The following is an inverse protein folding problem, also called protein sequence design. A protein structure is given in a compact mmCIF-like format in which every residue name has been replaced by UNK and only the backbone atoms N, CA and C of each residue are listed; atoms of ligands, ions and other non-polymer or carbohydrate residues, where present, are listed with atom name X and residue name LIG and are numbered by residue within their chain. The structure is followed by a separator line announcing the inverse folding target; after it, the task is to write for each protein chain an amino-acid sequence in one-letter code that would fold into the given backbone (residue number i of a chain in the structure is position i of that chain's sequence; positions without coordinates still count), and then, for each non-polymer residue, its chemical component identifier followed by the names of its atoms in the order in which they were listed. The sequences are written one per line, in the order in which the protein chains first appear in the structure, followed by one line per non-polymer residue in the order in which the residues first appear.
data_IF_909997410118
#
_entry.id   IF_909997410118
#
_cell.length_a   1.000
_cell.length_b   1.000
_cell.length_c   1.000
_cell.angle_alpha   90.00
_cell.angle_beta   90.00
_cell.angle_gamma   90.00
#
_symmetry.space_group_name_H-M   'P 1'
#
loop_
_entity.id
_entity.type
_entity.pdbx_description
1 polymer ?
#
# COMPACT_ATOMS: atom_id res chain seq x y z
N UNK A 1 -7.13 11.07 17.45
CA UNK A 1 -6.35 10.15 17.22
C UNK A 1 -5.17 10.24 15.80
N UNK A 2 -6.15 11.30 14.50
CA UNK A 2 -5.42 11.50 13.69
C UNK A 2 -4.24 12.12 13.34
N UNK A 3 -3.79 13.12 14.91
CA UNK A 3 -2.75 13.14 14.97
C UNK A 3 -1.66 12.53 15.98
N UNK A 4 -1.64 12.02 15.68
CA UNK A 4 -0.65 10.59 16.78
C UNK A 4 -0.11 10.15 15.31
N UNK A 5 -0.84 10.04 14.35
CA UNK A 5 -0.60 9.57 12.69
C UNK A 5 0.40 10.09 11.93
N UNK A 6 0.12 11.76 12.37
CA UNK A 6 1.12 12.58 11.59
C UNK A 6 2.40 13.02 12.18
N UNK A 7 2.65 12.82 13.32
CA UNK A 7 3.94 12.61 14.44
C UNK A 7 4.77 11.65 13.96
N UNK A 8 4.11 10.48 14.14
CA UNK A 8 5.02 9.05 14.19
C UNK A 8 5.75 8.87 12.47
N UNK A 9 5.16 9.61 11.81
CA UNK A 9 5.51 9.35 10.38
C UNK A 9 6.99 10.51 9.61
N UNK A 10 6.72 11.65 10.42
CA UNK A 10 7.44 12.57 10.58
C UNK A 10 8.91 12.51 11.38
N UNK A 11 8.85 11.83 12.56
CA UNK A 11 9.73 11.44 13.51
C UNK A 11 10.48 10.48 13.16
N UNK A 12 9.84 9.08 12.00
CA UNK A 12 10.45 8.53 11.52
C UNK A 12 11.14 8.97 9.78
N UNK A 13 10.73 9.64 9.71
CA UNK A 13 11.48 10.64 8.64
C UNK A 13 12.86 11.69 8.78
N UNK A 14 12.61 12.16 10.26
CA UNK A 14 13.85 12.89 10.33
C UNK A 14 15.20 11.57 10.76
N UNK A 15 14.38 10.49 11.62
CA UNK A 15 15.67 9.36 11.76
C UNK A 15 16.59 9.17 10.72
N UNK A 16 15.60 8.99 9.23
CA UNK A 16 15.78 8.12 8.07
C UNK A 16 16.91 9.88 7.86
N UNK A 17 16.64 10.89 7.98
CA UNK A 17 17.46 12.05 6.76
C UNK A 17 18.69 12.04 7.64
N UNK A 18 18.41 11.97 9.15
CA UNK A 18 19.58 12.15 10.06
C UNK A 18 20.84 10.81 10.34
N UNK A 19 20.11 9.60 9.98
CA UNK A 19 21.40 8.07 9.18
C UNK A 19 21.97 8.83 8.43
N UNK A 20 21.03 9.02 7.46
CA UNK A 20 22.00 9.61 5.81
C UNK A 20 23.14 10.58 5.92
N UNK A 21 22.70 11.45 6.41
CA UNK A 21 23.47 12.58 7.12
C UNK A 21 24.62 12.11 7.54
N UNK A 22 24.68 11.27 9.05
CA UNK A 22 25.47 10.65 9.13
C UNK A 22 26.57 9.68 8.53
N UNK A 23 26.11 9.10 7.79
CA UNK A 23 26.59 8.35 7.04
C UNK A 23 27.43 8.93 5.34
N UNK A 24 26.99 10.05 5.38
CA UNK A 24 27.41 10.70 4.22
C UNK A 24 26.47 10.14 3.13
N UNK A 25 25.91 9.33 3.09
CA UNK A 25 25.00 8.85 1.94
C UNK A 25 24.04 9.62 1.14
N UNK A 26 24.12 10.11 -0.31
CA UNK A 26 22.68 10.26 -0.95
C UNK A 26 21.89 9.26 -1.21
N UNK A 27 20.54 9.61 -0.86
CA UNK A 27 19.18 8.68 -1.30
C UNK A 27 17.69 9.54 -1.08
N UNK A 28 17.10 8.31 -1.98
CA UNK A 28 15.91 9.29 -2.16
C UNK A 28 14.81 8.94 -1.01
N UNK A 29 13.82 9.41 -0.14
CA UNK A 29 13.03 8.94 0.15
C UNK A 29 11.33 8.81 -0.35
N UNK A 30 11.23 7.71 -0.40
CA UNK A 30 9.31 7.30 -1.25
C UNK A 30 8.13 6.95 -0.39
N UNK A 31 7.99 7.89 0.02
CA UNK A 31 6.11 7.82 0.62
C UNK A 31 4.91 7.59 -0.19
N UNK A 32 4.83 6.33 -0.43
CA UNK A 32 3.60 5.71 -0.87
C UNK A 32 2.25 6.57 0.01
N UNK A 33 1.68 7.72 -1.41
CA UNK A 33 0.53 7.94 -0.16
C UNK A 33 -0.69 7.56 -1.33
N UNK A 34 -1.85 6.37 -0.75
CA UNK A 34 -2.75 6.17 -1.68
C UNK A 34 -4.11 7.39 -1.74
N UNK A 35 -4.27 7.89 -2.67
CA UNK A 35 -5.25 8.78 -3.57
C UNK A 35 -6.23 7.58 -3.30
N UNK A 36 -7.38 7.98 -2.58
CA UNK A 36 -8.91 6.94 -2.36
C UNK A 36 -8.10 5.75 -2.95
N UNK A 37 -7.58 5.28 -1.37
CA UNK A 37 -7.34 3.85 -1.86
C UNK A 37 -7.80 2.68 -1.60
N UNK A 38 -9.72 2.49 -2.02
CA UNK A 38 -10.04 2.25 -1.78
C UNK A 38 -10.23 1.96 -3.52
N UNK A 39 -11.28 3.06 -3.74
CA UNK A 39 -11.72 3.38 -5.28
C UNK A 39 -10.49 2.73 -6.37
N UNK A 40 -9.21 2.90 -6.15
CA UNK A 40 -8.06 2.60 -6.80
C UNK A 40 -7.53 0.89 -7.25
N UNK A 41 -8.37 0.32 -6.04
CA UNK A 41 -7.48 -1.16 -6.52
C UNK A 41 -8.43 -2.07 -7.10
N UNK A 42 -7.38 -2.62 -8.09
CA UNK A 42 -8.06 -3.84 -9.00
C UNK A 42 -8.19 -5.00 -8.40
N UNK A 43 -9.48 -5.12 -8.72
CA UNK A 43 -9.89 -5.93 -8.37
C UNK A 43 -9.63 -7.77 -8.55
N UNK A 44 -9.20 -8.08 -9.81
CA UNK A 44 -8.33 -9.20 -10.09
C UNK A 44 -6.92 -9.43 -9.12
N UNK A 45 -6.04 -7.93 -9.02
CA UNK A 45 -4.90 -8.28 -8.76
C UNK A 45 -5.25 -8.38 -7.01
N UNK A 46 -6.54 -8.06 -6.51
CA UNK A 46 -7.00 -8.29 -4.64
C UNK A 46 -6.98 -9.89 -5.11
N UNK A 47 -7.83 -10.81 -5.95
CA UNK A 47 -8.29 -11.72 -6.09
C UNK A 47 -6.91 -12.43 -6.15
N UNK A 48 -5.87 -12.23 -7.09
CA UNK A 48 -4.71 -12.69 -6.54
C UNK A 48 -4.12 -13.02 -5.52
N UNK A 49 -4.16 -11.84 -4.58
CA UNK A 49 -3.37 -11.28 -3.94
C UNK A 49 -4.24 -13.04 -2.48
N UNK A 50 -5.61 -12.97 -2.79
CA UNK A 50 -6.39 -13.55 -1.58
C UNK A 50 -5.85 -15.14 -1.84
N UNK A 51 -5.83 -15.30 -2.93
CA UNK A 51 -5.48 -16.92 -3.67
C UNK A 51 -4.11 -17.34 -3.26
N UNK A 52 -3.04 -16.34 -3.11
CA UNK A 52 -1.67 -16.23 -2.88
C UNK A 52 -1.95 -16.26 -1.39
N UNK A 53 -2.98 -15.90 -0.27
CA UNK A 53 -3.01 -16.00 0.77
C UNK A 53 -3.50 -17.45 1.20
N UNK A 54 -4.15 -18.12 0.60
CA UNK A 54 -5.44 -19.66 0.81
C UNK A 54 -6.08 -19.58 0.86
N UNK A 55 -6.85 -18.11 0.64
CA UNK A 55 -8.00 -18.29 0.67
C UNK A 55 -8.86 -19.17 -0.51
N UNK A 56 -9.46 -19.88 -0.15
CA UNK A 56 -10.10 -21.28 -1.44
C UNK A 56 -10.90 -20.29 -2.36
N UNK A 57 -11.09 -20.94 -3.10
CA UNK A 57 -12.23 -20.41 -4.78
C UNK A 57 -13.55 -20.08 -4.22
N UNK A 58 -14.21 -20.75 -3.54
CA UNK A 58 -15.21 -20.46 -2.87
C UNK A 58 -15.18 -19.16 -1.94
N UNK A 59 -14.69 -19.16 -1.57
CA UNK A 59 -14.95 -17.88 -0.76
C UNK A 59 -14.53 -16.43 -1.97
N UNK A 60 -13.04 -16.95 -2.53
CA UNK A 60 -13.01 -15.78 -3.97
C UNK A 60 -13.77 -15.58 -4.51
N UNK A 61 -14.72 -16.77 -5.15
CA UNK A 61 -15.96 -16.54 -6.12
C UNK A 61 -17.18 -15.69 -5.05
N UNK A 62 -17.19 -15.83 -3.48
CA UNK A 62 -18.65 -15.25 -2.85
C UNK A 62 -17.84 -13.77 -3.07
N UNK A 63 -16.39 -13.17 -2.44
CA UNK A 63 -15.86 -12.44 -3.11
C UNK A 63 -16.45 -10.94 -3.89
N UNK A 64 -15.85 -12.07 -5.50
CA UNK A 64 -16.19 -12.07 -6.78
C UNK A 64 -17.31 -11.08 -7.17
N UNK A 65 -18.75 -12.12 -6.46
CA UNK A 65 -20.47 -12.04 -6.75
C UNK A 65 -20.43 -10.39 -5.68
N UNK A 66 -19.88 -10.49 -4.88
CA UNK A 66 -20.51 -9.31 -3.71
C UNK A 66 -19.58 -7.87 -5.02
N UNK A 67 -18.15 -7.89 -4.92
CA UNK A 67 -18.17 -6.45 -5.81
C UNK A 67 -18.63 -6.23 -6.86
N UNK A 68 -18.24 -7.17 -8.06
CA UNK A 68 -19.26 -6.86 -9.44
C UNK A 68 -19.98 -6.72 -9.21
N UNK A 69 -21.34 -7.34 -8.60
CA UNK A 69 -22.67 -6.86 -8.47
C UNK A 69 -22.70 -4.83 -8.11
N UNK A 70 -21.65 -4.45 -7.61
CA UNK A 70 -21.91 -2.52 -7.30
C UNK A 70 -21.58 -1.87 -8.53
N UNK A 71 -22.69 -1.46 -8.59
CA UNK A 71 -22.93 -0.18 -9.40
C UNK A 71 -23.27 0.79 -8.62
N UNK A 72 -22.72 2.45 -9.85
CA UNK A 72 -22.93 3.82 -9.02
C UNK A 72 -24.10 3.83 -9.96
N UNK A 73 -24.94 5.16 -8.69
CA UNK A 73 -26.21 5.79 -9.47
C UNK A 73 -25.65 7.12 -9.51
N UNK A 74 -26.11 7.54 -11.02
CA UNK A 74 -26.17 9.10 -11.26
C UNK A 74 -27.24 9.87 -10.82
N UNK A 75 -26.94 10.62 -9.53
CA UNK A 75 -27.94 11.43 -9.52
C UNK A 75 -28.41 13.22 -10.04
N UNK A 76 -29.11 13.38 -10.51
CA UNK A 76 -29.41 14.87 -11.31
C UNK A 76 -30.22 15.35 -10.51
N UNK A 77 -30.19 16.74 -9.90
CA UNK A 77 -30.88 17.41 -9.01
C UNK A 77 -31.38 16.38 -7.58
N UNK A 78 -30.64 15.36 -7.68
CA UNK A 78 -31.19 14.05 -6.26
C UNK A 78 -32.52 13.25 -7.36
N UNK A 79 -32.33 13.57 -8.30
CA UNK A 79 -33.35 12.54 -9.23
C UNK A 79 -31.97 11.50 -9.50
N UNK A 80 -32.23 9.68 -9.26
CA UNK A 80 -32.01 8.59 -10.41
C UNK A 80 -31.93 9.26 -11.59
N UNK A 81 -31.01 8.83 -12.45
CA UNK A 81 -31.09 9.08 -14.23
C UNK A 81 -30.14 7.55 -14.39
N UNK A 82 -29.50 7.26 -13.53
CA UNK A 82 -29.21 5.85 -14.72
C UNK A 82 -27.72 5.18 -13.68
N UNK A 83 -27.97 3.79 -13.96
CA UNK A 83 -26.73 3.04 -13.23
C UNK A 83 -25.62 2.63 -14.23
N UNK A 84 -24.28 2.46 -13.57
CA UNK A 84 -23.76 2.19 -14.28
C UNK A 84 -22.66 1.32 -13.27
N UNK A 85 -21.91 -0.15 -13.83
CA UNK A 85 -20.88 -0.65 -12.90
C UNK A 85 -19.74 -0.07 -12.23
N UNK A 86 -19.20 -0.86 -11.12
CA UNK A 86 -17.91 0.11 -10.70
C UNK A 86 -17.39 -1.25 -10.48
N UNK A 87 -16.30 -0.84 -11.86
CA UNK A 87 -15.39 -1.97 -12.18
C UNK A 87 -14.35 -2.17 -11.06
N UNK A 88 -13.80 -1.13 -10.65
CA UNK A 88 -12.88 -0.84 -9.38
C UNK A 88 -12.88 -0.99 -8.32
N UNK A 89 -12.36 -0.68 -7.06
CA UNK A 89 -12.26 -0.73 -5.88
C UNK A 89 -13.02 -1.46 -5.16
N UNK A 90 -13.07 -1.08 -3.82
CA UNK A 90 -13.60 -1.60 -2.95
C UNK A 90 -14.81 -0.34 -2.38
N UNK A 91 -15.91 -1.01 -1.74
CA UNK A 91 -17.19 -0.31 -1.37
C UNK A 91 -16.65 -0.05 -0.10
N UNK A 92 -16.93 1.46 -0.38
CA UNK A 92 -16.57 2.23 1.14
C UNK A 92 -17.95 2.12 1.65
N UNK A 93 -17.52 1.72 3.14
CA UNK A 93 -19.24 1.81 4.38
C UNK A 93 -18.78 0.18 4.60
N UNK A 94 -18.12 -0.40 3.81
CA UNK A 94 -18.18 -1.69 3.83
C UNK A 94 -17.11 -3.01 5.11
N UNK A 95 -17.45 -3.30 5.89
CA UNK A 95 -16.86 -3.92 7.01
C UNK A 95 -15.53 -4.76 6.56
N UNK A 96 -15.57 -5.58 5.02
CA UNK A 96 -14.73 -6.00 4.93
C UNK A 96 -13.42 -5.19 3.84
N UNK A 97 -13.90 -4.05 3.42
CA UNK A 97 -12.54 -3.08 2.58
C UNK A 97 -11.55 -3.01 3.40
N UNK A 98 -11.73 -2.38 4.41
CA UNK A 98 -10.23 -2.57 5.72
C UNK A 98 -9.48 -3.79 5.39
N UNK A 99 -10.23 -4.92 5.63
CA UNK A 99 -9.40 -6.23 5.71
C UNK A 99 -9.06 -6.34 4.27
N UNK A 100 -10.02 -6.32 2.94
CA UNK A 100 -8.96 -6.80 1.74
C UNK A 100 -7.92 -5.43 1.71
N UNK A 101 -7.85 -4.32 1.96
CA UNK A 101 -6.95 -3.33 1.85
C UNK A 101 -5.22 -3.70 2.38
N UNK A 102 -5.81 -4.38 3.93
CA UNK A 102 -4.58 -4.59 4.04
C UNK A 102 -3.75 -5.90 3.43
N UNK A 103 -4.26 -7.27 3.15
CA UNK A 103 -3.72 -7.76 1.91
C UNK A 103 -3.22 -7.18 0.80
N UNK A 104 -4.00 -6.17 -0.03
CA UNK A 104 -3.56 -5.50 -0.92
C UNK A 104 -2.05 -4.62 -0.56
N UNK A 105 -1.98 -4.03 0.65
CA UNK A 105 -0.89 -3.06 0.97
C UNK A 105 0.33 -4.07 1.78
N UNK A 106 0.18 -5.35 2.39
CA UNK A 106 0.86 -6.51 2.09
C UNK A 106 1.80 -7.44 1.24
N UNK A 107 0.74 -7.08 0.03
CA UNK A 107 1.54 -7.80 -1.35
C UNK A 107 2.44 -6.63 -1.82
N UNK A 108 1.82 -5.48 -1.37
CA UNK A 108 2.72 -4.51 -2.23
C UNK A 108 3.93 -4.34 -1.63
N UNK A 109 4.48 -4.07 -0.75
CA UNK A 109 5.01 -4.14 0.80
C UNK A 109 6.24 -5.62 0.98
N UNK A 110 5.61 -6.61 -0.02
CA UNK A 110 6.20 -7.66 -0.53
C UNK A 110 7.07 -7.50 -1.63
N UNK A 111 5.80 -6.95 -2.47
CA UNK A 111 6.66 -6.51 -3.94
C UNK A 111 7.72 -5.89 -3.55
N UNK A 112 7.80 -4.91 -2.99
CA UNK A 112 9.01 -4.04 -3.18
C UNK A 112 10.34 -4.34 -2.23
N UNK A 113 9.60 -5.45 -1.14
CA UNK A 113 11.24 -6.50 -0.43
C UNK A 113 11.72 -7.37 -1.82
N UNK A 114 10.67 -8.00 -2.72
CA UNK A 114 11.29 -8.64 -3.78
C UNK A 114 12.18 -7.71 -4.95
N UNK A 115 11.70 -6.70 -5.11
CA UNK A 115 12.40 -5.38 -5.90
C UNK A 115 14.01 -5.34 -5.11
N UNK A 116 14.13 -5.04 -4.01
CA UNK A 116 15.21 -4.42 -3.10
C UNK A 116 15.78 -5.91 -3.09
N UNK A 117 15.43 -7.17 -2.68
CA UNK A 117 16.83 -8.50 -2.95
C UNK A 117 16.75 -8.35 -4.42
N UNK A 118 16.12 -8.04 -5.46
CA UNK A 118 16.68 -8.09 -6.80
C UNK A 118 17.43 -7.27 -7.38
N UNK A 119 18.24 -6.15 -6.54
CA UNK A 119 19.02 -5.30 -6.18
C UNK A 119 18.18 -4.35 -7.57
N UNK A 120 16.93 -3.72 -7.05
CA UNK A 120 16.65 -2.62 -7.93
C UNK A 120 16.61 -1.59 -7.39
N UNK A 121 16.77 -1.32 -5.89
CA UNK A 121 17.28 -0.45 -5.26
C UNK A 121 17.56 -0.98 -3.87
N UNK A 122 17.79 -0.24 -2.80
CA UNK A 122 18.57 -0.69 -1.38
C UNK A 122 17.92 -0.04 -0.65
N UNK A 123 17.62 -0.98 0.46
CA UNK A 123 17.03 -0.31 2.00
C UNK A 123 17.51 0.09 3.04
N UNK A 124 17.16 1.02 3.84
CA UNK A 124 18.12 1.72 4.91
C UNK A 124 18.20 0.18 6.04
N UNK A 125 18.86 -0.69 6.52
CA UNK A 125 18.81 -1.07 7.49
C UNK A 125 19.60 -0.32 8.86
N UNK A 126 18.67 -0.23 9.80
CA UNK A 126 18.39 0.48 10.98
C UNK A 126 19.89 -0.50 11.55
N UNK A 127 21.33 -0.83 11.43
CA UNK A 127 21.87 -0.80 12.13
C UNK A 127 21.99 -1.22 13.58
N UNK A 128 21.16 -1.66 14.32
CA UNK A 128 20.75 -2.09 15.49
C UNK A 128 21.73 -3.21 16.31
N UNK A 129 22.94 -4.07 14.92
CA UNK A 129 22.82 -5.48 15.33
C UNK A 129 24.21 -5.78 14.53
N UNK A 130 25.08 -5.73 15.30
CA UNK A 130 26.71 -5.38 15.03
C UNK A 130 26.86 -6.76 13.37
N UNK A 131 26.77 -7.86 13.36
CA UNK A 131 27.43 -8.43 12.13
C UNK A 131 26.18 -9.06 11.14
N UNK A 132 25.90 -8.36 10.11
CA UNK A 132 26.04 -9.27 8.57
C UNK A 132 26.38 -7.95 7.36
N UNK A 133 27.89 -8.64 6.65
CA UNK A 133 28.15 -8.10 5.37
C UNK A 133 27.31 -7.01 4.68
N UNK A 134 28.06 -5.81 4.67
CA UNK A 134 27.19 -4.76 4.06
C UNK A 134 28.09 -4.91 2.41
N UNK A 135 26.91 -5.29 1.88
CA UNK A 135 27.45 -5.58 0.27
C UNK A 135 27.30 -3.86 -0.44
N UNK A 136 29.10 -3.97 -0.22
CA UNK A 136 29.46 -2.31 -1.16
C UNK A 136 29.23 -2.18 -2.43
N UNK A 137 28.83 -1.44 -2.95
CA UNK A 137 29.23 -1.07 -4.51
C UNK A 137 28.98 0.17 -4.70
N UNK A 138 30.38 0.97 -5.26
CA UNK A 138 30.35 2.33 -5.15
C UNK A 138 29.66 2.82 -6.44
N UNK A 139 28.87 3.75 -6.00
CA UNK A 139 28.31 4.81 -7.02
C UNK A 139 27.18 5.13 -7.53
N UNK A 140 25.87 4.01 -6.76
CA UNK A 140 25.05 4.36 -7.09
C UNK A 140 23.52 4.44 -6.11
N UNK A 141 22.43 5.51 -6.30
CA UNK A 141 22.09 6.07 -5.58
C UNK A 141 21.26 4.75 -4.71
N UNK A 142 20.57 5.43 -3.70
CA UNK A 142 19.87 3.76 -2.78
C UNK A 142 18.59 4.88 -2.91
N UNK A 143 17.62 3.93 -2.79
CA UNK A 143 16.31 4.29 -2.61
C UNK A 143 15.52 3.52 -1.59
N UNK A 144 14.85 4.23 -1.02
CA UNK A 144 13.99 3.73 0.55
C UNK A 144 12.76 3.95 0.00
N UNK A 145 12.35 3.15 0.83
CA UNK A 145 10.20 2.88 0.34
C UNK A 145 9.48 2.61 1.51
N UNK A 146 8.79 3.95 2.09
CA UNK A 146 8.26 4.07 3.11
C UNK A 146 6.41 3.92 2.60
N UNK A 147 5.94 2.49 2.86
CA UNK A 147 4.86 1.89 2.89
C UNK A 147 4.37 1.88 3.72
N UNK A 148 3.10 2.71 3.68
CA UNK A 148 1.86 3.40 5.13
C UNK A 148 0.82 2.92 4.57
N UNK A 149 0.04 1.55 4.64
CA UNK A 149 -1.55 1.52 4.65
C UNK A 149 -2.67 2.71 4.47
N UNK A 150 -2.85 3.60 4.39
CA UNK A 150 -3.53 4.75 4.88
C UNK A 150 -4.80 5.25 3.92
N UNK A 151 -5.56 4.01 4.69
CA UNK A 151 -7.31 4.41 4.53
C UNK A 151 -7.61 5.61 4.72
N UNK A 152 -8.13 6.63 3.84
CA UNK A 152 -8.90 7.33 3.81
C UNK A 152 -10.10 6.89 4.08
N UNK A 153 -10.72 7.11 5.13
CA UNK A 153 -11.95 7.59 5.42
C UNK A 153 -12.81 9.01 4.88
N UNK A 154 -13.26 9.23 3.79
CA UNK A 154 -13.84 10.24 3.57
C UNK A 154 -15.21 10.69 3.85
N UNK A 155 -14.92 11.54 5.43
CA UNK A 155 -16.40 12.48 5.58
C UNK A 155 -16.63 13.41 4.73
#
# INVERSE_FOLDING_TARGET
MATRMKEDGFVVAQEIIAALYKDKRSGVALKLDFAKAYDSIHRDFLYQVLAQHGFEDQWIGMLKKCLDSVHGLVLLNGVPYGFFPLNRGLRQGDPLSPILFIYVANALARMCNAAMRGGWYHGLASTADGNRRQMRMPGRPVYYLLLRAGVRSSA
#
